data_IF_443309472713
#
_entry.id   IF_443309472713
#
_cell.length_a   1.000
_cell.length_b   1.000
_cell.length_c   1.000
_cell.angle_alpha   90.00
_cell.angle_beta   90.00
_cell.angle_gamma   90.00
#
_symmetry.space_group_name_H-M   'P 1'
#
loop_
_entity.id
_entity.type
_entity.pdbx_description
1 polymer ?
#
# COMPACT_ATOMS: atom_id res chain seq x y z
N UNK A 1 -2.49 10.70 41.27
CA UNK A 1 -2.06 10.00 40.86
C UNK A 1 -1.53 10.10 39.52
N UNK A 2 -0.13 10.31 39.07
CA UNK A 2 -0.15 10.91 37.83
C UNK A 2 0.52 9.46 37.12
N UNK A 3 -0.36 9.01 36.11
CA UNK A 3 0.05 8.02 35.02
C UNK A 3 0.98 8.69 34.15
N UNK A 4 2.57 8.17 34.18
CA UNK A 4 3.61 8.37 33.67
C UNK A 4 3.00 7.79 32.39
N UNK A 5 2.80 8.33 31.15
CA UNK A 5 3.02 8.04 30.26
C UNK A 5 4.04 8.06 29.74
N UNK A 6 4.94 6.90 29.64
CA UNK A 6 6.28 6.23 29.13
C UNK A 6 6.06 6.22 27.73
N UNK A 7 6.61 6.51 26.92
CA UNK A 7 6.68 6.17 25.49
C UNK A 7 6.84 5.11 25.05
N UNK A 8 5.83 4.39 24.75
CA UNK A 8 5.01 2.55 24.92
C UNK A 8 5.54 2.39 22.95
N UNK A 9 5.51 2.94 22.28
CA UNK A 9 5.46 3.21 20.99
C UNK A 9 6.97 2.82 20.02
N UNK A 10 7.70 1.65 20.79
CA UNK A 10 9.12 1.54 19.93
C UNK A 10 9.47 0.37 20.22
N UNK A 11 8.72 -0.38 20.78
CA UNK A 11 9.09 -2.21 21.62
C UNK A 11 8.57 -3.39 20.79
N UNK A 12 8.91 -4.07 20.58
CA UNK A 12 8.74 -5.57 20.10
C UNK A 12 8.18 -6.06 21.16
N UNK A 13 6.75 -6.56 21.10
CA UNK A 13 5.86 -6.77 21.87
C UNK A 13 5.63 -8.51 21.54
N UNK A 14 5.50 -9.33 22.38
CA UNK A 14 4.73 -10.60 22.40
C UNK A 14 3.67 -11.24 22.90
N UNK A 15 2.88 -12.16 22.24
CA UNK A 15 1.91 -12.52 22.05
C UNK A 15 1.97 -14.32 21.93
N UNK A 16 1.42 -14.79 22.82
CA UNK A 16 1.25 -16.38 23.18
C UNK A 16 0.02 -17.05 22.40
N UNK A 17 0.54 -17.65 21.36
CA UNK A 17 0.16 -18.45 20.23
C UNK A 17 0.33 -19.86 20.48
N UNK A 18 -0.70 -20.78 20.60
CA UNK A 18 -0.70 -22.07 21.16
C UNK A 18 0.80 -22.64 21.78
N UNK A 19 0.70 -22.16 22.71
CA UNK A 19 2.24 -22.28 23.88
C UNK A 19 3.42 -21.71 23.16
N UNK A 20 3.25 -20.65 22.22
CA UNK A 20 4.41 -20.77 21.59
C UNK A 20 4.37 -19.15 21.47
N UNK A 21 5.70 -18.52 22.28
CA UNK A 21 5.67 -16.97 22.37
C UNK A 21 6.04 -16.35 21.07
N UNK A 22 5.09 -15.67 19.73
CA UNK A 22 5.22 -14.67 18.78
C UNK A 22 5.36 -13.76 19.06
N UNK A 23 6.62 -12.94 18.37
CA UNK A 23 6.86 -11.68 18.42
C UNK A 23 6.03 -11.09 17.26
N UNK A 24 5.99 -9.51 17.50
CA UNK A 24 5.57 -8.62 16.69
C UNK A 24 5.78 -6.97 17.43
N UNK A 25 5.81 -5.87 16.26
CA UNK A 25 5.72 -5.01 16.37
C UNK A 25 4.30 -3.95 16.51
N UNK A 26 3.93 -3.24 16.69
CA UNK A 26 2.94 -2.09 16.55
C UNK A 26 3.59 -0.91 16.38
N UNK A 27 2.62 -0.05 15.30
CA UNK A 27 2.97 1.47 15.44
C UNK A 27 1.49 1.93 15.19
N UNK A 28 1.37 2.73 16.13
CA UNK A 28 0.01 3.49 16.30
C UNK A 28 0.04 4.86 15.46
N UNK A 29 -0.82 5.43 14.54
CA UNK A 29 -0.69 6.90 14.12
C UNK A 29 -0.56 7.53 15.23
N UNK A 30 0.28 8.76 15.34
CA UNK A 30 0.33 9.93 16.63
C UNK A 30 -0.68 10.70 17.02
N UNK A 31 -2.05 11.02 15.73
CA UNK A 31 -2.66 12.29 15.96
C UNK A 31 -3.83 11.61 15.99
N UNK A 32 -4.52 10.57 15.02
CA UNK A 32 -5.61 10.01 15.21
C UNK A 32 -5.65 8.60 15.94
N UNK A 33 -6.99 8.45 16.81
CA UNK A 33 -6.50 7.16 17.72
C UNK A 33 -7.96 6.63 17.76
N UNK A 34 -8.85 7.14 17.20
CA UNK A 34 -10.22 5.83 16.54
C UNK A 34 -10.70 5.47 15.58
N UNK A 35 -11.32 4.46 15.37
CA UNK A 35 -11.73 3.87 13.94
C UNK A 35 -10.15 3.68 13.31
N UNK A 36 -9.10 3.15 13.55
CA UNK A 36 -8.10 3.11 12.77
C UNK A 36 -8.07 1.67 11.67
N UNK A 37 -8.12 2.28 10.64
CA UNK A 37 -7.34 0.58 10.04
C UNK A 37 -6.30 -0.07 10.04
N UNK A 38 -5.96 -1.27 10.31
CA UNK A 38 -4.88 -2.26 10.75
C UNK A 38 -4.41 -2.54 9.08
N UNK A 39 -2.81 -2.30 8.79
CA UNK A 39 -2.53 -2.76 8.01
C UNK A 39 -1.25 -3.85 8.73
N UNK A 40 -1.07 -4.95 8.02
CA UNK A 40 -0.48 -6.37 8.56
C UNK A 40 0.79 -6.01 7.80
N UNK A 41 1.93 -5.94 7.98
CA UNK A 41 3.17 -6.26 7.12
C UNK A 41 3.87 -7.17 7.11
N UNK A 42 4.26 -8.21 6.20
CA UNK A 42 4.92 -9.57 5.97
C UNK A 42 6.36 -9.16 5.54
N UNK A 43 7.28 -9.70 6.35
CA UNK A 43 8.20 -9.95 6.25
C UNK A 43 8.79 -11.45 5.06
N UNK A 44 9.73 -11.11 4.28
CA UNK A 44 10.44 -12.10 3.86
C UNK A 44 11.31 -13.09 4.13
N UNK A 45 11.99 -14.58 3.35
CA UNK A 45 12.54 -15.43 4.06
C UNK A 45 13.87 -15.03 4.77
N UNK A 46 13.70 -15.06 5.92
CA UNK A 46 15.28 -15.15 6.71
C UNK A 46 15.00 -13.65 7.12
N UNK A 47 13.88 -12.90 7.28
CA UNK A 47 14.05 -11.19 7.45
C UNK A 47 13.41 -11.47 8.81
N UNK A 48 13.59 -9.97 9.51
CA UNK A 48 13.13 -9.52 10.79
C UNK A 48 12.86 -7.91 11.33
N UNK A 49 11.45 -7.99 12.29
CA UNK A 49 10.50 -7.10 12.63
C UNK A 49 12.02 -5.67 12.09
N UNK A 50 13.16 -6.22 13.43
CA UNK A 50 14.16 -4.52 13.43
C UNK A 50 14.25 -4.10 12.34
N UNK A 51 14.54 -5.00 11.49
CA UNK A 51 15.15 -4.70 9.82
C UNK A 51 14.31 -3.66 9.05
N UNK A 52 13.05 -4.62 9.01
CA UNK A 52 11.95 -3.90 8.46
C UNK A 52 11.85 -2.61 8.72
N UNK A 53 11.86 -2.51 10.47
CA UNK A 53 11.77 -1.15 11.09
C UNK A 53 12.33 0.25 10.40
N UNK A 54 13.55 -0.19 10.34
CA UNK A 54 15.12 0.37 10.06
C UNK A 54 14.48 0.59 8.40
N UNK A 55 14.25 -0.22 7.72
CA UNK A 55 14.06 0.26 6.57
C UNK A 55 12.65 0.89 5.62
N UNK A 56 11.86 0.24 6.28
CA UNK A 56 10.49 1.37 6.20
C UNK A 56 10.24 2.27 7.31
N UNK A 57 10.38 2.40 8.18
CA UNK A 57 10.29 3.46 9.06
C UNK A 57 8.59 3.44 9.58
N UNK A 58 8.20 2.39 10.11
CA UNK A 58 6.78 2.09 9.74
C UNK A 58 6.14 3.06 10.64
N UNK A 59 6.95 4.15 11.91
CA UNK A 59 6.13 5.21 12.36
C UNK A 59 5.90 6.16 11.42
N UNK A 60 6.68 6.59 10.45
CA UNK A 60 6.29 7.56 9.11
C UNK A 60 5.19 7.03 8.86
N UNK A 61 5.16 5.56 8.41
CA UNK A 61 3.78 4.65 7.42
C UNK A 61 2.78 5.00 7.88
N UNK A 62 2.65 5.24 9.45
CA UNK A 62 1.68 5.21 10.59
C UNK A 62 1.23 6.51 10.38
N UNK A 63 1.80 7.59 10.38
CA UNK A 63 1.35 9.32 10.87
C UNK A 63 0.72 9.54 9.33
N UNK A 64 1.47 8.99 8.04
CA UNK A 64 1.52 9.58 6.96
C UNK A 64 -0.21 8.88 6.48
N UNK A 65 0.02 7.56 6.48
CA UNK A 65 -1.26 7.07 5.84
C UNK A 65 -2.40 6.85 7.41
N UNK A 66 -2.38 7.27 8.09
CA UNK A 66 -3.40 7.08 9.34
C UNK A 66 -3.70 5.90 9.68
N UNK A 67 -2.70 4.89 9.64
CA UNK A 67 -3.11 3.28 10.11
C UNK A 67 -2.17 2.69 11.16
N UNK A 68 -2.90 1.83 11.75
CA UNK A 68 -1.87 0.93 12.72
C UNK A 68 -0.84 -0.02 11.64
N UNK A 69 0.22 -0.05 11.90
CA UNK A 69 0.90 -0.86 11.28
C UNK A 69 1.61 -1.91 12.12
N UNK A 70 1.15 -3.02 12.18
CA UNK A 70 1.81 -4.30 12.34
C UNK A 70 2.32 -5.27 11.57
N UNK A 71 3.74 -5.75 12.45
CA UNK A 71 4.34 -5.96 12.09
C UNK A 71 5.12 -7.25 12.57
N UNK A 72 4.58 -8.40 12.00
CA UNK A 72 4.79 -9.85 13.37
C UNK A 72 5.67 -10.47 12.55
N UNK A 73 6.30 -11.40 13.32
CA UNK A 73 7.73 -12.05 13.01
C UNK A 73 7.15 -13.47 12.73
N UNK A 74 7.98 -14.25 11.97
CA UNK A 74 7.67 -15.72 11.60
C UNK A 74 8.76 -16.18 12.66
N UNK A 75 8.01 -17.64 12.54
CA UNK A 75 9.26 -18.70 13.69
C UNK A 75 10.53 -18.86 12.69
N UNK A 76 11.42 -19.24 13.38
CA UNK A 76 12.42 -19.83 12.17
C UNK A 76 12.09 -21.17 12.54
N UNK A 77 12.22 -21.98 11.19
CA UNK A 77 11.73 -23.18 10.60
C UNK A 77 13.22 -24.08 10.46
N UNK A 78 14.25 -23.53 10.78
CA UNK A 78 15.40 -24.32 10.73
C UNK A 78 16.15 -23.94 9.01
N UNK A 79 15.47 -22.86 8.07
CA UNK A 79 15.40 -22.33 7.12
C UNK A 79 15.87 -20.60 7.00
N UNK A 80 16.19 -20.42 8.40
CA UNK A 80 15.60 -19.08 8.91
C UNK A 80 14.09 -18.66 8.82
N UNK A 81 13.78 -17.25 9.79
CA UNK A 81 12.06 -16.99 10.02
C UNK A 81 11.73 -17.01 8.61
N UNK A 82 10.45 -18.22 8.66
CA UNK A 82 9.43 -18.27 7.49
C UNK A 82 7.88 -18.59 7.63
N UNK A 83 7.10 -17.91 7.58
CA UNK A 83 6.06 -18.12 7.33
C UNK A 83 5.61 -19.51 6.68
N UNK A 84 4.65 -20.03 7.00
CA UNK A 84 3.67 -21.37 6.82
C UNK A 84 3.27 -20.77 5.93
N UNK A 85 3.58 -20.77 4.46
CA UNK A 85 2.74 -20.18 3.50
C UNK A 85 2.36 -21.54 2.20
N UNK A 86 2.28 -22.77 3.07
CA UNK A 86 2.07 -23.96 2.08
C UNK A 86 3.37 -24.28 1.16
N UNK A 87 4.57 -23.75 1.17
CA UNK A 87 6.00 -23.78 0.40
C UNK A 87 6.43 -24.86 0.92
N UNK A 88 6.64 -24.81 2.01
CA UNK A 88 7.58 -25.96 2.88
C UNK A 88 6.26 -27.29 3.83
N UNK A 89 6.71 -28.18 3.80
CA UNK A 89 6.14 -28.59 4.81
C UNK A 89 6.36 -27.85 6.31
N UNK A 90 5.44 -27.51 6.74
CA UNK A 90 5.29 -26.75 8.47
C UNK A 90 4.40 -27.17 9.29
N UNK A 91 4.10 -27.61 10.20
CA UNK A 91 3.43 -27.60 11.27
C UNK A 91 2.68 -26.10 11.56
N UNK A 92 3.26 -25.51 11.46
CA UNK A 92 3.20 -24.11 12.23
C UNK A 92 1.82 -23.06 11.80
N UNK A 93 1.70 -23.02 12.87
CA UNK A 93 -0.62 -22.26 12.36
C UNK A 93 -0.02 -20.74 12.29
N UNK A 94 0.49 -20.35 11.15
CA UNK A 94 0.80 -19.31 11.19
C UNK A 94 -0.66 -17.95 10.96
N UNK A 95 -1.36 -18.51 10.01
CA UNK A 95 -2.77 -18.04 9.73
C UNK A 95 -3.48 -17.77 10.64
N UNK A 96 -3.67 -18.88 11.70
CA UNK A 96 -4.50 -18.57 12.72
C UNK A 96 -3.79 -17.74 13.64
N UNK A 97 -2.41 -17.62 14.19
CA UNK A 97 -2.16 -16.92 14.74
C UNK A 97 -1.78 -14.95 14.46
N UNK A 98 -1.97 -15.06 13.31
CA UNK A 98 -2.30 -13.42 12.41
C UNK A 98 -3.97 -13.12 12.81
N UNK A 99 -4.42 -14.01 12.51
CA UNK A 99 -6.04 -13.76 13.18
C UNK A 99 -6.26 -13.33 14.59
N UNK A 100 -5.88 -14.27 15.48
CA UNK A 100 -5.81 -14.55 16.74
C UNK A 100 -5.15 -12.85 17.46
N UNK A 101 -3.52 -12.88 16.80
CA UNK A 101 -3.25 -11.24 16.91
C UNK A 101 -4.45 -9.80 16.58
N UNK A 102 -5.02 -9.51 15.24
CA UNK A 102 -6.04 -9.15 15.20
C UNK A 102 -7.13 -8.85 16.21
N UNK A 103 -7.33 -10.06 16.66
CA UNK A 103 -8.47 -10.17 17.36
C UNK A 103 -8.11 -9.39 19.17
N UNK A 104 -7.10 -9.54 19.33
CA UNK A 104 -6.08 -9.33 20.46
C UNK A 104 -5.97 -7.78 20.16
N UNK A 105 -5.38 -7.02 19.62
CA UNK A 105 -4.99 -6.10 18.71
C UNK A 105 -6.76 -4.77 19.06
N UNK A 106 -7.61 -5.96 18.46
CA UNK A 106 -8.94 -5.26 18.28
C UNK A 106 -9.61 -4.74 19.63
N UNK A 107 -9.40 -5.27 20.99
CA UNK A 107 -9.44 -5.29 22.23
C UNK A 107 -8.63 -4.63 22.94
N UNK A 108 -7.27 -4.00 22.81
CA UNK A 108 -6.73 -3.31 23.09
C UNK A 108 -6.13 -1.84 22.73
N UNK A 109 -6.59 -2.10 21.37
CA UNK A 109 -6.35 -0.70 20.54
C UNK A 109 -7.75 -0.35 19.73
N UNK A 110 -8.10 1.21 19.37
CA UNK A 110 -9.40 1.65 18.79
C UNK A 110 -9.06 1.15 17.02
N UNK A 111 -8.55 0.18 16.87
CA UNK A 111 -8.92 -1.08 15.49
C UNK A 111 -10.24 -0.82 14.64
N UNK A 112 -10.50 -0.55 13.69
CA UNK A 112 -11.43 -0.59 12.29
C UNK A 112 -11.46 -1.91 11.55
N UNK A 113 -12.07 -2.77 12.67
CA UNK A 113 -12.23 -4.05 11.90
C UNK A 113 -12.88 -4.14 10.32
N UNK A 114 -13.33 -3.12 9.65
CA UNK A 114 -13.87 -2.96 8.17
C UNK A 114 -13.47 -2.86 7.84
N UNK A 115 -12.03 -2.22 8.00
CA UNK A 115 -10.47 -1.87 7.44
C UNK A 115 -9.21 -2.59 7.96
N UNK A 116 -9.32 -3.69 7.45
CA UNK A 116 -8.01 -4.79 7.95
C UNK A 116 -7.32 -5.08 6.47
N UNK A 117 -6.09 -4.93 7.03
CA UNK A 117 -5.04 -5.12 5.22
C UNK A 117 -3.91 -5.93 5.60
N UNK A 118 -3.59 -6.21 4.55
CA UNK A 118 -2.45 -7.46 4.42
C UNK A 118 -1.61 -6.98 2.88
N UNK A 119 0.07 -6.59 3.67
CA UNK A 119 0.63 -6.86 2.54
C UNK A 119 1.92 -7.70 2.72
N UNK A 120 2.65 -7.63 2.31
CA UNK A 120 3.98 -8.50 2.49
C UNK A 120 4.87 -8.87 1.00
N UNK A 121 6.30 -8.78 1.36
CA UNK A 121 7.07 -9.31 0.13
C UNK A 121 7.67 -10.47 -0.33
N UNK A 122 8.03 -11.27 -1.20
CA UNK A 122 8.16 -12.24 -1.35
C UNK A 122 7.94 -13.41 -0.28
N UNK A 123 8.43 -14.21 0.60
CA UNK A 123 7.51 -15.30 1.68
C UNK A 123 6.24 -14.47 2.40
N UNK A 124 6.40 -13.08 2.70
CA UNK A 124 5.37 -12.58 3.21
C UNK A 124 4.37 -12.48 2.08
N UNK A 125 4.39 -12.52 0.53
CA UNK A 125 3.85 -12.34 -0.39
C UNK A 125 3.15 -13.70 -0.61
N UNK A 126 3.98 -14.38 -0.07
CA UNK A 126 2.97 -16.12 -0.16
C UNK A 126 1.82 -15.91 0.96
N UNK A 127 2.09 -15.36 2.21
CA UNK A 127 1.48 -15.50 3.26
C UNK A 127 0.22 -14.62 3.16
N UNK A 128 0.74 -13.20 2.50
CA UNK A 128 -0.54 -12.67 2.11
C UNK A 128 -1.35 -13.17 0.95
N UNK A 129 -1.26 -14.17 -0.07
CA UNK A 129 -2.11 -15.11 -0.62
C UNK A 129 -2.76 -15.75 0.23
N UNK A 130 -2.15 -16.25 1.34
CA UNK A 130 -2.67 -17.73 2.26
C UNK A 130 -3.49 -17.05 2.86
N UNK A 131 -3.23 -15.65 3.79
CA UNK A 131 -4.58 -14.62 4.10
C UNK A 131 -5.59 -14.69 3.91
N UNK A 132 -5.55 -13.87 2.65
CA UNK A 132 -6.52 -13.65 1.61
C UNK A 132 -7.49 -14.84 1.61
N UNK A 133 -6.97 -16.31 1.03
CA UNK A 133 -7.44 -17.31 0.64
C UNK A 133 -8.26 -17.99 1.82
N UNK A 134 -7.52 -18.10 3.04
CA UNK A 134 -8.27 -18.72 4.07
C UNK A 134 -9.47 -17.78 4.86
N UNK A 135 -8.92 -16.44 5.08
CA UNK A 135 -9.69 -15.44 5.97
C UNK A 135 -10.07 -14.31 5.07
N UNK A 136 -10.33 -14.68 3.71
CA UNK A 136 -10.89 -13.10 3.04
C UNK A 136 -12.11 -12.59 4.09
N UNK A 137 -12.78 -13.23 3.97
CA UNK A 137 -14.09 -12.89 5.18
C UNK A 137 -13.81 -11.99 6.31
N UNK A 138 -12.86 -11.69 6.62
CA UNK A 138 -11.86 -11.27 7.87
C UNK A 138 -11.14 -9.71 7.21
N UNK A 139 -11.02 -9.99 5.94
CA UNK A 139 -9.75 -9.08 5.25
C UNK A 139 -10.32 -8.02 4.52
N UNK A 140 -10.15 -6.75 4.08
CA UNK A 140 -10.69 -6.05 3.17
C UNK A 140 -9.95 -5.86 2.01
N UNK A 141 -8.77 -5.63 2.10
CA UNK A 141 -8.17 -5.75 0.99
C UNK A 141 -6.76 -6.29 1.50
N UNK A 142 -6.18 -7.26 0.37
CA UNK A 142 -4.45 -7.66 0.37
C UNK A 142 -3.95 -7.26 -1.29
N UNK A 143 -2.70 -7.03 -0.60
CA UNK A 143 -1.95 -6.65 -1.57
C UNK A 143 -0.23 -7.38 -1.73
N UNK A 144 -0.33 -8.70 -2.10
CA UNK A 144 1.21 -9.21 -2.01
C UNK A 144 2.08 -8.75 -2.91
N UNK A 145 3.38 -8.85 -2.84
CA UNK A 145 4.47 -8.61 -3.50
C UNK A 145 5.07 -9.61 -4.03
N UNK A 146 5.67 -9.88 -5.04
CA UNK A 146 6.38 -10.73 -5.47
C UNK A 146 6.62 -11.89 -4.86
N UNK A 147 5.00 -12.58 -4.69
CA UNK A 147 4.86 -13.67 -4.18
C UNK A 147 3.41 -14.48 -4.64
N UNK A 148 4.00 -15.71 -4.65
CA UNK A 148 2.42 -16.42 -5.72
C UNK A 148 2.04 -16.94 -4.74
N UNK A 149 0.97 -17.99 -5.09
CA UNK A 149 -0.31 -18.90 -4.67
C UNK A 149 0.59 -20.21 -4.52
N UNK A 150 0.76 -20.68 -4.17
CA UNK A 150 1.57 -22.39 -3.83
C UNK A 150 0.90 -23.48 -4.27
N UNK A 151 0.95 -24.20 -4.77
CA UNK A 151 0.15 -25.89 -5.54
C UNK A 151 -0.68 -26.04 -4.04
N UNK A 152 -0.33 -25.62 -2.84
CA UNK A 152 -1.15 -26.02 -1.76
C UNK A 152 -2.53 -25.77 -1.85
N UNK A 153 -2.13 -24.14 -1.49
CA UNK A 153 -3.16 -23.11 -1.67
C UNK A 153 -4.08 -23.01 -2.96
N UNK A 154 -3.39 -23.50 -4.24
CA UNK A 154 -4.23 -23.04 -5.47
C UNK A 154 -5.41 -24.22 -5.29
N UNK A 155 -5.58 -24.86 -4.60
CA UNK A 155 -7.15 -26.00 -5.11
C UNK A 155 -7.91 -25.42 -3.95
N UNK A 156 -7.89 -24.61 -3.51
CA UNK A 156 -8.88 -23.86 -2.13
C UNK A 156 -9.50 -23.02 -2.59
N UNK A 157 -10.56 -22.37 -2.18
CA UNK A 157 -11.74 -21.66 -2.73
C UNK A 157 -11.52 -20.36 -1.57
N UNK A 158 -11.81 -19.39 -2.57
CA UNK A 158 -11.54 -17.91 -1.53
C UNK A 158 -12.83 -17.23 -1.66
N UNK A 159 -13.23 -16.98 -0.69
CA UNK A 159 -14.14 -15.44 -1.19
C UNK A 159 -13.81 -14.63 -1.76
N UNK A 160 -14.93 -13.66 -2.46
CA UNK A 160 -14.13 -12.10 -3.44
C UNK A 160 -13.39 -11.61 -1.86
N UNK A 161 -12.16 -10.58 -2.51
CA UNK A 161 -11.35 -10.04 -1.41
C UNK A 161 -10.34 -8.88 -2.71
N UNK A 162 -10.76 -7.96 -2.19
CA UNK A 162 -10.42 -6.81 -3.00
C UNK A 162 -8.57 -7.01 -2.88
N UNK A 163 -7.88 -7.51 -4.52
CA UNK A 163 -6.39 -8.13 -4.35
C UNK A 163 -5.89 -7.43 -5.24
N UNK A 164 -4.13 -6.16 -4.98
CA UNK A 164 -3.46 -5.77 -5.60
C UNK A 164 -2.46 -6.53 -5.83
N UNK A 165 -1.92 -7.34 -6.76
CA UNK A 165 -0.73 -8.36 -7.05
C UNK A 165 0.01 -7.11 -7.77
N UNK A 166 1.28 -7.28 -7.37
CA UNK A 166 3.03 -6.79 -7.83
C UNK A 166 3.61 -7.92 -7.76
N UNK A 167 4.56 -7.47 -9.54
CA UNK A 167 5.46 -8.38 -9.57
C UNK A 167 6.13 -8.09 -10.83
N UNK A 168 7.20 -8.63 -10.69
CA UNK A 168 8.99 -8.17 -11.47
C UNK A 168 8.68 -9.29 -12.40
N UNK A 169 8.76 -8.68 -13.54
CA UNK A 169 8.75 -9.76 -15.27
C UNK A 169 10.07 -10.19 -15.31
N UNK A 170 11.06 -9.67 -14.67
CA UNK A 170 12.16 -10.46 -14.45
C UNK A 170 13.09 -10.82 -13.35
N UNK A 171 11.71 -11.36 -11.81
CA UNK A 171 12.46 -11.88 -11.16
C UNK A 171 12.88 -12.90 -10.75
N UNK A 172 14.28 -13.29 -10.43
CA UNK A 172 14.75 -14.98 -10.69
C UNK A 172 14.59 -15.39 -9.43
N UNK A 173 13.89 -15.22 -8.15
CA UNK A 173 13.98 -15.46 -7.06
C UNK A 173 12.65 -16.28 -6.81
N UNK A 174 11.53 -15.18 -7.51
CA UNK A 174 10.12 -15.58 -7.55
C UNK A 174 9.88 -15.06 -8.77
N UNK A 175 10.16 -16.09 -9.54
CA UNK A 175 9.80 -16.20 -11.13
C UNK A 175 8.24 -15.90 -11.32
N UNK A 176 8.17 -14.85 -12.42
CA UNK A 176 6.59 -14.64 -12.59
C UNK A 176 5.61 -15.43 -13.60
N UNK A 177 7.08 -16.63 -14.19
CA UNK A 177 5.94 -18.09 -14.47
C UNK A 177 5.74 -19.11 -13.49
N UNK A 178 6.21 -18.63 -12.20
CA UNK A 178 6.18 -19.83 -10.96
C UNK A 178 7.72 -20.48 -10.85
N UNK A 179 8.48 -19.91 -11.43
CA UNK A 179 9.70 -20.85 -11.35
C UNK A 179 10.73 -20.62 -10.44
N UNK A 180 11.94 -20.69 -9.57
CA UNK A 180 12.51 -20.25 -8.95
C UNK A 180 14.12 -20.25 -9.80
N UNK A 181 15.17 -19.49 -10.57
CA UNK A 181 16.11 -19.60 -10.96
C UNK A 181 16.88 -19.51 -9.67
N UNK A 182 16.89 -18.52 -8.44
CA UNK A 182 17.82 -18.99 -7.14
C UNK A 182 17.30 -20.04 -6.64
N UNK A 183 16.10 -20.74 -6.07
CA UNK A 183 16.24 -21.88 -5.78
C UNK A 183 16.26 -23.17 -6.46
N UNK A 184 15.68 -23.07 -7.84
CA UNK A 184 15.33 -23.83 -8.84
C UNK A 184 14.17 -24.34 -8.29
N UNK A 185 13.28 -24.84 -9.29
CA UNK A 185 12.49 -25.34 -9.78
C UNK A 185 10.70 -24.53 -9.46
N UNK A 186 10.01 -25.10 -9.09
CA UNK A 186 8.54 -24.28 -9.18
C UNK A 186 8.03 -24.10 -7.91
N UNK A 187 7.89 -22.85 -7.41
CA UNK A 187 7.55 -22.35 -6.26
C UNK A 187 5.94 -22.17 -5.75
N UNK A 188 5.09 -22.37 -7.09
CA UNK A 188 3.76 -21.87 -7.14
C UNK A 188 2.88 -21.92 -8.65
N UNK A 189 1.93 -21.07 -8.35
CA UNK A 189 1.26 -20.68 -9.64
C UNK A 189 2.23 -19.50 -10.49
N UNK A 190 2.11 -19.31 -11.62
CA UNK A 190 2.27 -18.51 -12.73
C UNK A 190 1.81 -17.44 -12.51
N UNK A 191 1.90 -15.77 -12.45
CA UNK A 191 1.13 -14.56 -12.29
C UNK A 191 0.15 -14.27 -13.15
N UNK A 192 0.53 -15.33 -14.10
CA UNK A 192 -1.07 -15.16 -15.34
C UNK A 192 -2.46 -16.30 -14.21
N UNK A 193 -1.76 -17.55 -13.84
CA UNK A 193 -2.51 -17.97 -12.89
C UNK A 193 -2.61 -17.72 -11.80
N UNK A 194 -2.33 -16.81 -10.88
CA UNK A 194 -2.83 -16.26 -10.13
C UNK A 194 -3.93 -15.43 -10.57
N UNK A 195 -3.67 -14.38 -11.35
CA UNK A 195 -4.76 -13.53 -11.81
C UNK A 195 -5.97 -14.15 -11.88
N UNK A 196 -6.20 -15.65 -12.64
CA UNK A 196 -7.37 -16.29 -12.94
C UNK A 196 -7.72 -16.49 -11.90
N UNK A 197 -7.07 -17.08 -10.69
CA UNK A 197 -7.52 -17.50 -9.40
C UNK A 197 -8.59 -16.81 -9.05
N UNK A 198 -8.00 -15.34 -8.99
CA UNK A 198 -8.57 -14.39 -8.23
C UNK A 198 -9.68 -13.61 -9.15
N UNK A 199 -9.76 -13.78 -10.58
CA UNK A 199 -10.45 -12.90 -11.22
C UNK A 199 -11.73 -13.91 -10.87
N UNK A 200 -11.75 -15.26 -10.96
CA UNK A 200 -12.45 -15.93 -10.47
C UNK A 200 -13.26 -16.37 -9.40
N UNK A 201 -12.46 -16.28 -8.05
CA UNK A 201 -12.89 -15.87 -7.09
C UNK A 201 -14.07 -14.35 -6.26
N UNK A 202 -13.46 -13.39 -7.85
CA UNK A 202 -14.06 -12.02 -7.34
C UNK A 202 -15.01 -11.93 -8.30
N UNK A 203 -15.12 -13.24 -9.32
CA UNK A 203 -16.13 -12.97 -10.39
C UNK A 203 -15.75 -11.75 -11.05
N UNK A 204 -14.67 -11.32 -12.00
CA UNK A 204 -14.58 -11.00 -12.89
C UNK A 204 -14.52 -11.49 -14.18
N UNK A 205 -15.13 -10.53 -14.63
CA UNK A 205 -15.80 -11.35 -16.35
C UNK A 205 -15.37 -10.44 -17.36
N UNK A 206 -14.90 -8.81 -16.85
CA UNK A 206 -15.04 -7.91 -18.14
C UNK A 206 -13.39 -7.92 -18.06
N UNK A 207 -12.89 -7.74 -19.64
CA UNK A 207 -11.85 -7.15 -20.24
C UNK A 207 -10.92 -6.32 -18.86
N UNK A 208 -9.33 -6.14 -18.80
CA UNK A 208 -9.06 -5.14 -17.58
C UNK A 208 -9.32 -4.09 -18.37
N UNK A 209 -9.10 -2.51 -17.13
CA UNK A 209 -8.45 -1.65 -17.82
C UNK A 209 -7.05 -1.41 -17.19
N UNK A 210 -6.49 -1.11 -18.91
CA UNK A 210 -5.24 -1.08 -18.71
C UNK A 210 -4.38 0.46 -18.54
N UNK A 211 -3.72 1.15 -17.74
CA UNK A 211 -3.24 2.08 -17.25
C UNK A 211 -1.51 1.82 -17.32
N UNK A 212 -0.56 2.54 -17.69
CA UNK A 212 0.63 2.94 -18.15
C UNK A 212 1.04 4.05 -17.37
N UNK A 213 2.06 3.79 -16.28
CA UNK A 213 2.40 4.78 -15.86
C UNK A 213 3.74 5.45 -16.48
N UNK A 214 3.96 6.46 -16.83
CA UNK A 214 4.88 7.50 -17.30
C UNK A 214 6.18 6.65 -16.80
N UNK A 215 7.26 6.74 -18.10
CA UNK A 215 8.59 6.44 -17.57
C UNK A 215 9.53 7.37 -17.86
N UNK A 216 9.72 7.94 -16.61
CA UNK A 216 10.20 9.38 -15.74
C UNK A 216 11.94 9.08 -15.58
N UNK A 217 11.66 7.80 -15.17
CA UNK A 217 13.33 7.71 -15.02
C UNK A 217 14.28 7.20 -15.98
N UNK A 218 13.84 6.41 -16.92
CA UNK A 218 14.97 5.64 -18.10
C UNK A 218 15.47 4.70 -17.26
N UNK A 219 14.90 4.13 -16.59
CA UNK A 219 15.72 3.24 -15.54
C UNK A 219 15.86 1.72 -16.44
N UNK A 220 14.72 1.69 -17.01
CA UNK A 220 14.73 0.44 -17.98
C UNK A 220 13.42 -0.56 -17.18
N UNK A 221 12.91 0.60 -16.23
CA UNK A 221 11.20 -0.40 -15.84
C UNK A 221 10.12 0.25 -16.28
N UNK A 222 9.35 -0.62 -16.76
CA UNK A 222 7.59 0.24 -17.06
C UNK A 222 7.12 -0.41 -16.31
N UNK A 223 6.05 0.28 -15.62
CA UNK A 223 5.15 -0.29 -14.54
C UNK A 223 3.66 0.15 -15.38
N UNK A 224 2.81 -1.31 -15.22
CA UNK A 224 1.69 -1.25 -16.12
C UNK A 224 0.77 -1.86 -15.27
N UNK A 225 -0.19 -1.24 -14.93
CA UNK A 225 -1.62 -1.29 -14.23
C UNK A 225 -2.67 -2.16 -14.61
N UNK A 226 -3.51 -3.48 -14.25
CA UNK A 226 -4.51 -4.09 -15.06
C UNK A 226 -5.52 -3.86 -13.65
N UNK A 227 -6.49 -3.56 -13.87
CA UNK A 227 -7.53 -3.16 -13.39
C UNK A 227 -9.06 -4.21 -13.87
N UNK A 228 -9.35 -4.92 -13.14
CA UNK A 228 -10.68 -5.78 -13.26
C UNK A 228 -11.83 -6.02 -11.88
N UNK A 229 -12.98 -5.52 -12.64
CA UNK A 229 -13.85 -5.26 -11.87
C UNK A 229 -14.67 -6.33 -12.02
N UNK A 230 -15.39 -6.45 -10.21
CA UNK A 230 -15.99 -8.09 -9.98
C UNK A 230 -16.60 -7.60 -8.89
N UNK A 231 -16.69 -8.27 -8.26
CA UNK A 231 -17.77 -8.61 -6.80
C UNK A 231 -16.42 -7.64 -5.63
N UNK A 232 -15.28 -7.97 -6.06
CA UNK A 232 -14.39 -7.31 -5.36
C UNK A 232 -13.14 -7.19 -6.45
N UNK A 233 -12.86 -5.63 -6.77
CA UNK A 233 -11.71 -5.10 -7.40
C UNK A 233 -10.77 -5.91 -7.24
N UNK A 234 -9.85 -6.66 -8.54
CA UNK A 234 -8.57 -6.99 -8.79
C UNK A 234 -7.56 -6.46 -9.61
N UNK A 235 -6.66 -5.65 -8.87
CA UNK A 235 -5.40 -5.07 -9.61
C UNK A 235 -4.45 -5.62 -9.86
N UNK A 236 -3.68 -5.68 -10.85
CA UNK A 236 -2.15 -6.29 -11.28
C UNK A 236 -1.20 -4.90 -11.39
N UNK A 237 -0.17 -4.92 -10.76
CA UNK A 237 0.92 -3.88 -11.24
C UNK A 237 2.06 -4.66 -11.91
N UNK A 238 2.40 -5.41 -13.18
CA UNK A 238 3.15 -5.76 -13.66
C UNK A 238 4.63 -5.16 -13.98
N UNK A 239 5.57 -5.23 -13.55
CA UNK A 239 6.73 -4.76 -13.74
C UNK A 239 7.26 -5.09 -14.74
N UNK A 240 7.33 -4.51 -15.77
CA UNK A 240 8.39 -5.05 -16.98
C UNK A 240 9.48 -4.68 -16.70
N UNK A 241 10.63 -5.33 -16.73
CA UNK A 241 11.74 -5.32 -16.14
C UNK A 241 12.63 -5.55 -14.84
N UNK A 242 11.26 -5.55 -14.24
CA UNK A 242 11.37 -5.47 -12.97
C UNK A 242 12.11 -6.61 -11.91
N UNK A 243 12.72 -6.67 -10.99
CA UNK A 243 13.43 -7.79 -10.22
C UNK A 243 13.27 -8.34 -9.30
N UNK A 244 13.14 -9.15 -8.29
CA UNK A 244 12.81 -9.41 -6.75
C UNK A 244 13.02 -7.80 -5.99
N UNK A 245 12.56 -6.76 -5.94
CA UNK A 245 12.83 -5.79 -5.49
C UNK A 245 11.78 -5.00 -4.96
N UNK A 246 11.17 -4.58 -3.33
CA UNK A 246 10.18 -3.73 -3.01
C UNK A 246 10.67 -2.52 -3.38
N UNK A 247 9.96 -1.84 -4.60
CA UNK A 247 10.33 0.29 -4.82
C UNK A 247 10.00 0.76 -3.89
N UNK A 248 10.76 1.79 -3.71
CA UNK A 248 10.24 2.09 -2.09
C UNK A 248 9.41 3.64 -2.39
N UNK A 249 10.29 4.10 -3.28
CA UNK A 249 9.71 5.73 -3.36
C UNK A 249 9.74 6.05 -4.52
N UNK A 250 8.87 6.83 -5.09
CA UNK A 250 8.65 8.13 -6.49
C UNK A 250 9.73 8.61 -6.55
N UNK A 251 10.96 8.89 -5.59
CA UNK A 251 11.84 9.83 -5.99
C UNK A 251 13.16 8.78 -6.67
N UNK A 252 13.02 7.61 -6.89
CA UNK A 252 14.09 6.77 -7.25
C UNK A 252 13.22 5.92 -8.38
N UNK A 253 12.26 5.54 -8.18
CA UNK A 253 11.21 4.92 -9.32
C UNK A 253 9.78 5.89 -9.72
N UNK A 254 9.42 4.88 -10.51
CA UNK A 254 8.25 6.20 -11.17
C UNK A 254 7.06 5.75 -10.66
N UNK A 255 6.97 4.42 -9.44
CA UNK A 255 6.30 4.48 -8.41
C UNK A 255 6.80 4.20 -7.10
N UNK A 256 6.49 4.45 -6.02
CA UNK A 256 6.30 3.91 -4.73
C UNK A 256 5.49 3.11 -4.49
N UNK A 257 5.76 1.44 -4.31
CA UNK A 257 4.89 0.61 -3.55
C UNK A 257 3.98 0.80 -2.49
N UNK A 258 4.16 1.55 -1.59
CA UNK A 258 3.68 1.66 -0.86
C UNK A 258 2.28 2.32 -0.70
N UNK A 259 2.99 3.58 -1.68
CA UNK A 259 1.88 4.77 -2.26
C UNK A 259 0.94 3.96 -3.13
N UNK A 260 1.21 3.24 -3.67
CA UNK A 260 -0.03 2.56 -4.96
C UNK A 260 -1.09 1.59 -3.83
N UNK A 261 -0.53 0.68 -3.03
CA UNK A 261 -0.61 -0.07 -2.03
C UNK A 261 -1.91 1.21 -0.94
N UNK A 262 -1.76 1.96 -0.83
CA UNK A 262 -2.52 2.88 -0.05
C UNK A 262 -3.20 3.33 -0.62
N UNK A 263 -3.01 3.62 -1.56
CA UNK A 263 -4.32 4.37 -2.73
C UNK A 263 -5.37 2.99 -2.83
N UNK A 264 -4.61 1.86 -3.52
CA UNK A 264 -5.46 0.76 -3.44
C UNK A 264 -6.12 0.35 -2.16
N UNK A 265 -5.96 0.25 -1.07
CA UNK A 265 -6.66 0.23 -0.02
C UNK A 265 -7.71 1.03 0.65
N UNK A 266 -7.30 2.08 0.10
CA UNK A 266 -8.22 3.48 0.53
C UNK A 266 -9.18 3.74 -0.35
N UNK A 267 -9.13 3.83 -1.90
CA UNK A 267 -9.98 3.96 -2.84
C UNK A 267 -11.13 2.44 -2.43
N UNK A 268 -12.44 3.40 -2.78
CA UNK A 268 -13.58 2.52 -2.52
C UNK A 268 -13.69 1.39 -1.29
N UNK A 269 -13.71 2.04 -0.45
CA UNK A 269 -14.92 1.44 0.71
C UNK A 269 -16.24 2.22 0.48
N UNK A 270 -16.81 1.72 -0.12
CA UNK A 270 -18.29 1.93 -0.52
C UNK A 270 -19.39 2.31 0.32
N UNK A 271 -18.59 2.49 1.73
CA UNK A 271 -19.91 3.03 2.67
C UNK A 271 -19.44 4.47 3.69
N UNK A 272 -18.24 5.10 3.31
CA UNK A 272 -17.43 6.03 3.37
C UNK A 272 -18.72 7.21 2.94
N UNK A 273 -19.82 7.48 3.32
CA UNK A 273 -20.34 8.82 2.66
C UNK A 273 -19.74 10.12 2.52
N UNK A 274 -18.49 10.02 2.75
CA UNK A 274 -17.69 11.03 2.50
C UNK A 274 -17.73 10.94 0.89
N UNK A 275 -18.38 11.77 0.13
CA UNK A 275 -18.17 11.77 -1.29
C UNK A 275 -16.59 12.32 -1.28
N UNK A 276 -15.32 11.56 -1.53
CA UNK A 276 -14.31 12.09 -2.15
C UNK A 276 -15.08 13.66 -2.83
N UNK A 277 -14.65 14.52 -2.65
CA UNK A 277 -15.31 15.55 -3.93
C UNK A 277 -13.84 15.33 -4.92
N UNK A 278 -15.07 15.07 -6.01
CA UNK A 278 -14.96 15.06 -7.30
C UNK A 278 -13.45 15.40 -7.87
N UNK A 279 -12.74 14.65 -8.30
CA UNK A 279 -11.19 14.89 -8.19
C UNK A 279 -11.71 16.86 -8.69
N UNK A 280 -12.32 17.95 -8.25
CA UNK A 280 -11.51 19.15 -8.74
C UNK A 280 -10.04 19.23 -8.32
N UNK A 281 -9.11 18.51 -8.83
CA UNK A 281 -8.01 18.69 -9.02
C UNK A 281 -7.78 19.63 -9.74
N UNK A 282 -7.15 21.06 -8.95
CA UNK A 282 -6.56 21.99 -9.83
C UNK A 282 -5.25 21.48 -10.60
N UNK A 283 -5.76 21.37 -12.11
CA UNK A 283 -4.73 21.10 -13.00
C UNK A 283 -3.66 22.41 -13.15
N UNK A 284 -2.48 22.07 -12.57
CA UNK A 284 -1.39 23.78 -13.20
C UNK A 284 -0.26 22.49 -13.93
N UNK A 285 0.41 23.36 -14.38
CA UNK A 285 1.51 23.05 -15.44
C UNK A 285 2.65 24.45 -15.78
N UNK A 286 3.45 24.95 -16.08
CA UNK A 286 4.52 23.51 -15.67
C UNK A 286 4.44 23.66 -13.37
N UNK A 287 5.05 22.29 -12.95
CA UNK A 287 5.31 21.76 -11.80
C UNK A 287 6.11 20.99 -12.16
N UNK A 288 7.65 21.39 -11.46
CA UNK A 288 8.16 23.16 -10.76
C UNK A 288 7.75 23.88 -11.94
N UNK A 289 8.15 25.35 -11.32
CA UNK A 289 8.11 26.42 -12.19
C UNK A 289 8.90 27.72 -11.57
N UNK A 290 9.38 28.25 -12.48
CA UNK A 290 10.33 29.72 -12.49
C UNK A 290 9.56 30.34 -11.50
N UNK A 291 7.95 30.93 -11.58
CA UNK A 291 7.16 31.36 -11.44
C UNK A 291 5.53 31.54 -11.93
N UNK A 292 5.73 30.78 -13.41
CA UNK A 292 4.85 31.23 -14.46
C UNK A 292 4.50 30.57 -14.54
N UNK A 293 2.86 29.48 -14.58
CA UNK A 293 2.03 28.29 -14.72
C UNK A 293 0.85 28.69 -15.21
N UNK A 294 -0.04 27.29 -15.86
CA UNK A 294 -1.06 27.53 -16.09
C UNK A 294 -2.11 26.55 -15.25
N UNK A 295 -3.30 27.17 -14.74
CA UNK A 295 -4.04 26.51 -14.04
C UNK A 295 -5.11 26.28 -14.93
N UNK A 296 -5.94 24.98 -15.17
CA UNK A 296 -7.22 25.05 -15.66
C UNK A 296 -8.36 24.47 -14.51
N UNK A 297 -9.40 25.36 -15.17
CA UNK A 297 -10.82 24.86 -14.00
C UNK A 297 -12.02 24.54 -15.11
N UNK A 298 -12.53 23.86 -14.45
CA UNK A 298 -13.90 23.78 -14.92
C UNK A 298 -14.86 24.82 -15.06
N UNK A 299 -15.13 25.25 -13.65
CA UNK A 299 -16.01 26.70 -13.26
C UNK A 299 -15.18 27.82 -12.77
N UNK A 300 -16.08 29.10 -12.89
CA UNK A 300 -15.18 30.06 -11.96
C UNK A 300 -15.02 29.33 -10.93
N UNK A 301 -13.96 30.19 -9.81
CA UNK A 301 -13.58 30.02 -8.65
C UNK A 301 -12.47 30.75 -8.29
N UNK A 302 -12.38 30.83 -7.08
CA UNK A 302 -11.52 32.22 -6.07
C UNK A 302 -10.69 30.97 -5.65
N UNK A 303 -9.05 31.15 -5.86
CA UNK A 303 -8.02 30.50 -5.29
C UNK A 303 -6.99 31.31 -4.25
N UNK A 304 -6.53 30.92 -2.92
CA UNK A 304 -5.69 30.95 -2.06
C UNK A 304 -4.57 30.04 -2.01
N UNK A 305 -3.39 31.41 -2.09
CA UNK A 305 -2.44 30.53 -2.27
C UNK A 305 -1.34 30.79 -0.67
N UNK A 306 -0.68 29.58 -0.41
CA UNK A 306 -0.59 29.52 1.25
C UNK A 306 0.90 29.13 1.08
N UNK A 307 1.44 29.77 1.92
CA UNK A 307 2.81 29.13 2.24
C UNK A 307 3.03 27.56 3.01
N UNK A 308 4.00 27.29 3.66
CA UNK A 308 4.52 25.94 4.31
C UNK A 308 4.18 26.18 5.87
N UNK A 309 3.25 27.21 5.90
CA UNK A 309 2.61 27.62 7.45
C UNK A 309 1.79 27.66 7.71
N UNK A 310 1.03 27.82 6.23
CA UNK A 310 -0.67 28.24 5.94
C UNK A 310 -0.80 29.58 6.11
N UNK A 311 -0.18 30.75 5.69
CA UNK A 311 -0.86 31.67 5.80
C UNK A 311 -0.85 32.04 4.39
N UNK A 312 -1.91 32.77 4.16
CA UNK A 312 -2.45 33.25 2.35
C UNK A 312 -1.23 34.44 1.98
N UNK A 313 -0.66 33.90 0.60
CA UNK A 313 0.22 34.62 0.20
C UNK A 313 0.01 35.53 -1.09
N UNK A 314 -1.34 34.99 -1.38
CA UNK A 314 -1.38 35.83 -2.91
C UNK A 314 -3.04 34.95 -2.98
N UNK A 315 -4.00 35.67 -3.50
CA UNK A 315 -5.73 35.22 -4.28
C UNK A 315 -5.52 35.27 -5.46
N UNK A 316 -6.23 34.55 -6.04
CA UNK A 316 -7.03 35.23 -7.58
C UNK A 316 -8.62 34.15 -7.65
N UNK A 317 -8.82 35.43 -8.72
CA UNK A 317 -10.00 34.69 -9.42
C UNK A 317 -10.39 34.02 -10.79
N UNK A 318 -10.43 32.70 -10.59
CA UNK A 318 -10.45 32.12 -11.82
C UNK A 318 -11.48 32.26 -12.70
N UNK A 319 -11.56 32.28 -13.59
CA UNK A 319 -12.16 31.87 -14.84
C UNK A 319 -12.41 30.44 -15.13
N UNK A 320 -13.46 29.88 -16.01
CA UNK A 320 -13.56 28.65 -16.04
C UNK A 320 -12.80 28.85 -17.72
N UNK A 321 -12.35 27.17 -17.70
CA UNK A 321 -10.93 27.18 -18.75
C UNK A 321 -9.65 27.57 -18.02
N UNK A 322 -8.45 27.97 -19.14
CA UNK A 322 -7.23 27.95 -18.43
C UNK A 322 -7.20 29.21 -18.24
N UNK A 323 -6.06 29.26 -16.76
CA UNK A 323 -5.81 31.08 -16.79
C UNK A 323 -4.29 30.74 -16.06
N UNK A 324 -3.62 31.97 -16.50
CA UNK A 324 -2.25 31.94 -16.19
C UNK A 324 -2.08 32.56 -14.81
N UNK A 325 -1.41 32.23 -13.76
CA UNK A 325 -0.82 32.60 -12.70
C UNK A 325 0.58 32.66 -12.25
N UNK A 326 1.04 34.02 -12.24
CA UNK A 326 2.47 34.41 -11.39
C UNK A 326 2.63 35.17 -10.57
N UNK A 327 3.44 33.60 -9.67
CA UNK A 327 4.08 33.80 -8.38
C UNK A 327 5.63 34.00 -8.16
N UNK A 328 5.94 34.57 -9.43
CA UNK A 328 7.30 34.72 -9.72
C UNK A 328 7.83 36.15 -8.87
N UNK A 329 6.96 36.64 -7.98
CA UNK A 329 7.34 37.91 -6.72
C UNK A 329 7.62 36.95 -5.22
N UNK A 330 7.06 35.93 -5.17
CA UNK A 330 7.59 35.08 -4.29
C UNK A 330 8.53 33.94 -4.03
N UNK A 331 9.42 33.94 -2.51
CA UNK A 331 10.09 33.20 -2.87
C UNK A 331 10.44 31.96 -3.75
N UNK A 332 11.59 31.23 -3.66
CA UNK A 332 11.42 30.13 -4.19
C UNK A 332 10.82 28.98 -2.56
N UNK A 333 10.27 27.84 -3.14
CA UNK A 333 9.95 27.15 -2.13
C UNK A 333 8.63 26.33 -2.50
N UNK A 334 7.96 25.41 -1.78
CA UNK A 334 6.78 25.36 -1.89
C UNK A 334 5.39 25.87 -1.04
N UNK A 335 4.43 26.08 -2.18
CA UNK A 335 3.19 26.92 -2.03
C UNK A 335 2.07 25.90 -1.93
N UNK A 336 1.08 25.80 -1.33
CA UNK A 336 -0.53 24.93 -1.44
C UNK A 336 -1.38 26.40 -2.00
N UNK A 337 -1.97 25.80 -3.11
CA UNK A 337 -3.15 26.50 -3.70
C UNK A 337 -4.25 25.60 -3.39
N UNK A 338 -5.27 26.52 -2.20
CA UNK A 338 -6.35 25.91 -2.34
C UNK A 338 -7.94 26.77 -2.85
N UNK A 339 -8.85 25.98 -3.08
CA UNK A 339 -10.05 26.07 -3.76
C UNK A 339 -10.59 26.40 -3.20
N UNK A 340 -11.81 27.45 -3.33
CA UNK A 340 -13.11 27.56 -2.57
C UNK A 340 -13.77 26.61 -2.35
N UNK A 341 -13.80 25.61 -3.56
CA UNK A 341 -14.63 24.34 -3.48
C UNK A 341 -13.44 22.75 -2.70
N UNK A 342 -12.47 23.48 -1.61
CA UNK A 342 -11.99 23.01 -0.29
C UNK A 342 -10.85 22.20 -1.41
N UNK A 343 -10.45 22.37 -2.79
CA UNK A 343 -9.25 21.30 -3.42
C UNK A 343 -8.23 22.48 -3.13
N UNK A 344 -7.47 21.37 -2.78
CA UNK A 344 -5.64 21.80 -3.02
C UNK A 344 -5.01 20.75 -3.57
N UNK A 345 -4.05 21.89 -4.16
CA UNK A 345 -2.78 21.54 -4.88
C UNK A 345 -1.21 22.10 -4.67
N UNK A 346 -0.50 21.20 -4.61
CA UNK A 346 1.10 21.75 -4.44
C UNK A 346 1.48 22.54 -5.66
N UNK A 347 2.08 23.89 -6.03
CA UNK A 347 3.14 24.01 -6.77
C UNK A 347 4.51 24.58 -6.15
N UNK A 348 5.50 24.00 -6.79
CA UNK A 348 7.13 24.28 -6.49
C UNK A 348 7.57 25.23 -7.37
N UNK A 349 7.80 26.38 -6.40
CA UNK A 349 9.03 27.68 -6.73
C UNK A 349 10.13 27.24 -7.60
N UNK A 350 11.16 27.32 -8.36
CA UNK A 350 12.17 27.02 -8.37
C UNK A 350 12.68 27.98 -9.92
N UNK A 351 13.82 28.52 -9.34
CA UNK A 351 14.56 30.08 -9.89
C UNK A 351 15.62 29.42 -10.63
#
# INVERSE_FOLDING_TARGET
>A
MLMLCGSLFSQIQTFEWQGTQRQYLIKMPSVNRENIPILYFLHGLGDNITRLDNEFHFQQVADEFNWAVVVPQALNEGYGTMWNAGLMASSTDDSGFLIALLDSLAVQYPINLDSVFFTGFSMGGFMTHRMAIEHGDRITACAPVSGLITHSMSNLSAVPVRMLHIHGTTDPVVGYDGNSQYFGGNLGLSVEAILNYWKNANHCVAEPVIDTFPDLKNDGLRFVRYTYDGDAELQHIKVIGGNHTWYMSENQYDIGYLTEIHKFFTINNGNDGVAEPESNSLRLWPNPTSGRFTMEVETAMDIEVLDMQGRSVAKYALKAGSNSIDLGHLPEGLYFIKGENGAVTKVLLSK
#
